data_IF_987969739743
#
_entry.id   IF_987969739743
#
_cell.length_a   1.000
_cell.length_b   1.000
_cell.length_c   1.000
_cell.angle_alpha   90.00
_cell.angle_beta   90.00
_cell.angle_gamma   90.00
#
_symmetry.space_group_name_H-M   'P 1'
#
loop_
_entity.id
_entity.type
_entity.pdbx_description
1 polymer ?
#
# COMPACT_ATOMS: atom_id res chain seq x y z
N UNK A 1 0.16 -0.08 2.11
CA UNK A 1 -1.42 -0.73 2.79
C UNK A 1 -2.56 -0.21 2.43
N UNK A 2 -3.09 -1.35 1.22
CA UNK A 2 -4.29 -1.18 0.90
C UNK A 2 -5.66 -0.60 1.99
N UNK A 3 -5.30 -1.21 2.64
CA UNK A 3 -6.54 -1.14 3.73
C UNK A 3 -6.57 0.46 4.79
N UNK A 4 -5.61 0.97 4.61
CA UNK A 4 -5.11 2.69 4.83
C UNK A 4 -6.18 3.19 3.79
N UNK A 5 -5.96 3.20 2.46
CA UNK A 5 -6.19 3.26 1.54
C UNK A 5 -7.54 3.64 1.54
N UNK A 6 -8.47 2.31 2.42
CA UNK A 6 -9.87 2.36 2.68
C UNK A 6 -10.23 3.46 3.45
N UNK A 7 -9.62 3.88 4.38
CA UNK A 7 -9.69 4.48 5.49
C UNK A 7 -9.84 5.96 4.86
N UNK A 8 -8.97 6.23 3.94
CA UNK A 8 -8.79 7.74 3.13
C UNK A 8 -9.69 7.78 2.52
N UNK A 9 -10.34 6.82 1.67
CA UNK A 9 -11.17 6.76 0.10
C UNK A 9 -12.35 7.00 1.35
N UNK A 10 -12.98 6.48 2.33
CA UNK A 10 -14.01 6.72 3.41
C UNK A 10 -14.27 8.42 3.98
N UNK A 11 -13.43 8.74 4.00
CA UNK A 11 -12.93 10.29 4.40
C UNK A 11 -13.58 11.29 2.96
N UNK A 12 -13.04 11.00 1.83
CA UNK A 12 -12.59 11.44 0.24
C UNK A 12 -14.31 11.06 -0.01
N UNK A 13 -14.35 10.05 -0.22
CA UNK A 13 -16.18 9.54 -0.74
C UNK A 13 -17.13 9.50 -0.10
N UNK A 14 -17.91 9.93 0.76
CA UNK A 14 -18.88 9.86 1.98
C UNK A 14 -20.14 9.68 1.47
N UNK A 15 -21.08 9.77 0.22
CA UNK A 15 -22.16 9.62 -0.27
C UNK A 15 -21.82 8.68 -1.08
N UNK A 16 -20.83 8.09 -1.66
CA UNK A 16 -21.25 6.37 -2.40
C UNK A 16 -21.63 5.46 -2.03
N UNK A 17 -22.88 4.75 -2.60
CA UNK A 17 -24.27 3.96 -2.40
C UNK A 17 -22.81 2.83 -2.09
N UNK A 18 -22.97 2.22 -0.55
CA UNK A 18 -21.87 1.02 -0.17
C UNK A 18 -22.84 -0.11 0.07
N UNK A 19 -22.83 -1.36 -1.21
CA UNK A 19 -23.23 -2.68 -0.78
C UNK A 19 -22.62 -3.32 0.00
N UNK A 20 -21.95 -3.11 0.98
CA UNK A 20 -20.76 -3.93 1.73
C UNK A 20 -20.28 -2.70 2.38
N UNK A 21 -20.39 -2.61 3.99
CA UNK A 21 -19.73 -2.44 4.90
C UNK A 21 -18.94 -3.36 5.87
N UNK A 22 -17.71 -3.16 5.89
CA UNK A 22 -17.30 -4.25 6.91
C UNK A 22 -17.49 -4.07 8.17
N UNK A 23 -17.70 -5.27 8.92
CA UNK A 23 -18.69 -5.45 10.20
C UNK A 23 -17.46 -5.16 11.25
N UNK A 24 -17.16 -4.22 12.06
CA UNK A 24 -16.70 -3.51 12.64
C UNK A 24 -15.18 -2.57 12.47
N UNK A 25 -15.35 -1.83 11.25
CA UNK A 25 -14.77 -1.33 10.73
C UNK A 25 -15.14 0.24 11.64
N UNK A 26 -13.76 0.76 12.68
CA UNK A 26 -12.34 0.78 11.43
C UNK A 26 -11.28 0.06 12.32
N UNK A 27 -11.93 -1.05 13.43
CA UNK A 27 -10.69 -1.35 14.05
C UNK A 27 -10.23 -2.48 13.24
N UNK A 28 -10.85 -3.26 12.48
CA UNK A 28 -10.39 -4.67 11.67
C UNK A 28 -9.34 -4.00 10.93
N UNK A 29 -9.72 -2.72 9.73
CA UNK A 29 -8.55 -2.37 9.25
C UNK A 29 -6.86 -1.95 9.92
N UNK A 30 -7.24 -1.16 10.83
CA UNK A 30 -6.46 -0.63 11.58
C UNK A 30 -5.46 -2.19 12.42
N UNK A 31 -6.33 -2.80 12.63
CA UNK A 31 -5.15 -3.99 13.11
C UNK A 31 -4.99 -4.74 12.11
N UNK A 32 -5.04 -5.14 10.91
CA UNK A 32 -5.01 -5.36 9.78
C UNK A 32 -3.14 -5.24 9.38
N UNK A 33 -3.47 -3.24 9.28
CA UNK A 33 -2.04 -2.38 9.00
C UNK A 33 -1.14 -2.69 9.71
N UNK A 34 -1.26 -2.82 11.09
CA UNK A 34 -0.80 -3.05 12.21
C UNK A 34 0.52 -4.29 12.40
N UNK A 35 -0.39 -5.15 12.13
CA UNK A 35 0.03 -6.58 11.78
C UNK A 35 1.37 -6.19 10.39
N UNK A 36 0.60 -5.67 9.51
CA UNK A 36 1.45 -5.71 8.13
C UNK A 36 2.90 -4.74 8.37
N UNK A 37 2.65 -4.04 9.37
CA UNK A 37 3.78 -3.41 9.52
C UNK A 37 4.97 -4.26 10.66
N UNK A 38 4.23 -4.92 11.03
CA UNK A 38 5.38 -5.66 11.80
C UNK A 38 5.89 -6.91 11.14
N UNK A 39 4.76 -7.45 10.27
CA UNK A 39 5.16 -8.26 9.32
C UNK A 39 6.55 -7.65 8.36
N UNK A 40 6.52 -6.78 8.16
CA UNK A 40 7.15 -5.95 7.18
C UNK A 40 8.72 -5.40 7.74
N UNK A 41 8.66 -4.86 9.33
CA UNK A 41 9.78 -5.00 9.99
C UNK A 41 10.25 -6.08 10.63
N UNK A 42 9.63 -7.33 10.65
CA UNK A 42 10.53 -8.46 11.44
C UNK A 42 11.08 -8.92 9.67
N UNK A 43 10.53 -8.94 8.49
CA UNK A 43 11.50 -9.57 7.59
C UNK A 43 11.99 -8.97 6.88
N UNK A 44 12.42 -7.45 7.14
CA UNK A 44 13.91 -6.22 7.14
C UNK A 44 14.72 -7.11 8.31
N UNK A 45 14.31 -7.25 9.01
CA UNK A 45 15.44 -7.76 9.71
C UNK A 45 15.88 -9.21 9.64
N UNK A 46 14.99 -10.15 9.75
CA UNK A 46 14.95 -11.84 9.27
C UNK A 46 15.76 -11.92 7.87
N UNK A 47 15.64 -10.72 6.52
CA UNK A 47 16.26 -10.91 5.36
C UNK A 47 16.45 -9.84 5.13
N UNK A 48 18.02 -8.83 5.87
CA UNK A 48 18.00 -7.47 5.16
C UNK A 48 18.02 -7.36 3.50
N UNK A 49 19.22 -8.72 3.37
CA UNK A 49 19.65 -8.89 1.74
C UNK A 49 17.94 -8.63 0.24
N UNK A 50 17.44 -9.77 0.97
CA UNK A 50 15.94 -10.16 0.30
C UNK A 50 15.05 -9.07 -0.05
N UNK A 51 15.04 -8.39 1.31
CA UNK A 51 14.78 -7.23 1.01
C UNK A 51 15.05 -5.60 0.52
N UNK A 52 16.28 -6.06 1.02
CA UNK A 52 16.83 -5.14 -0.28
C UNK A 52 17.16 -4.84 -1.84
N UNK A 53 17.05 -6.21 -2.40
CA UNK A 53 16.63 -6.58 -3.48
C UNK A 53 15.24 -5.88 -3.96
N UNK A 54 14.72 -6.74 -3.36
CA UNK A 54 12.90 -5.85 -3.69
C UNK A 54 12.76 -4.52 -3.55
N UNK A 55 13.07 -4.06 -2.75
CA UNK A 55 13.01 -2.39 -2.70
C UNK A 55 13.58 -2.09 -3.86
N UNK A 56 14.69 -2.60 -4.07
CA UNK A 56 15.68 -1.82 -5.28
C UNK A 56 14.96 -2.00 -6.55
N UNK A 57 14.09 -3.43 -6.87
CA UNK A 57 13.42 -3.36 -7.97
C UNK A 57 12.01 -2.54 -7.87
N UNK A 58 11.41 -2.21 -6.38
CA UNK A 58 10.46 -1.05 -6.38
C UNK A 58 11.16 0.19 -6.71
N UNK A 59 12.15 0.55 -6.37
CA UNK A 59 13.02 1.84 -6.68
C UNK A 59 12.54 2.30 -8.08
N UNK A 60 13.12 0.64 -8.92
CA UNK A 60 13.13 1.56 -10.47
C UNK A 60 12.10 1.46 -11.31
N UNK A 61 11.04 1.18 -10.57
CA UNK A 61 9.31 1.25 -11.26
C UNK A 61 9.37 2.80 -11.38
N UNK A 62 10.43 3.50 -10.32
CA UNK A 62 10.28 5.66 -10.39
C UNK A 62 11.17 5.84 -11.39
N UNK A 63 11.99 5.38 -12.01
CA UNK A 63 12.82 6.00 -13.18
C UNK A 63 12.61 5.59 -14.78
N UNK A 64 11.76 4.29 -14.37
CA UNK A 64 11.50 3.25 -15.68
C UNK A 64 9.94 4.70 -16.15
N UNK A 65 9.07 4.77 -14.88
CA UNK A 65 7.83 5.65 -15.17
C UNK A 65 8.06 6.91 -15.75
N UNK A 66 9.04 7.79 -15.56
CA UNK A 66 9.96 9.15 -15.60
C UNK A 66 10.42 9.04 -17.23
N UNK A 67 11.05 7.90 -17.29
CA UNK A 67 12.01 7.77 -18.85
C UNK A 67 10.66 7.31 -19.99
N UNK A 68 10.06 6.70 -19.60
CA UNK A 68 8.89 5.96 -20.32
C UNK A 68 7.73 6.18 -20.48
N UNK A 69 6.78 6.56 -19.42
CA UNK A 69 5.72 7.21 -19.50
C UNK A 69 5.23 8.39 -19.90
N UNK A 70 6.59 9.34 -19.61
CA UNK A 70 6.34 10.84 -20.03
C UNK A 70 6.39 10.48 -21.30
N UNK A 71 7.38 9.31 -22.03
CA UNK A 71 6.76 9.59 -23.34
C UNK A 71 5.51 8.76 -24.49
N UNK A 72 4.73 8.24 -23.41
CA UNK A 72 3.53 7.56 -24.03
C UNK A 72 2.26 8.80 -23.62
N UNK A 73 2.51 9.92 -22.94
CA UNK A 73 1.31 10.96 -23.01
C UNK A 73 1.78 12.11 -23.74
N UNK A 74 2.58 11.84 -25.14
CA UNK A 74 2.51 12.86 -26.34
C UNK A 74 2.20 12.25 -27.34
#
# INVERSE_FOLDING_TARGET
LCAFSVIIFRKKLPTAERSYKVWGYPIIPLLFVGCAILLLINTIITSPTSTAIGLGIIATGWPVYHFYFSKIKA
#
